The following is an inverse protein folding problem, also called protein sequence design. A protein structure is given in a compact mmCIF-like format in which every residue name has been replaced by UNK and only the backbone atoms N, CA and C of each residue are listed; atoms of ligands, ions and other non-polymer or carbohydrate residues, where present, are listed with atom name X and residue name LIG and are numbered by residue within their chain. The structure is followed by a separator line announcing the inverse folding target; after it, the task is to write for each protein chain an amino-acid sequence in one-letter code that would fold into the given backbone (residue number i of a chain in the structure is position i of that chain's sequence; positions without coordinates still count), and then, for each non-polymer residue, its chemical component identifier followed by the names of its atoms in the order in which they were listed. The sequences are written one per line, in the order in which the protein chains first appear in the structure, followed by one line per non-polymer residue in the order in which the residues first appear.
data_IF_261298012406
#
_entry.id   IF_261298012406
#
_cell.length_a   1.000
_cell.length_b   1.000
_cell.length_c   1.000
_cell.angle_alpha   90.00
_cell.angle_beta   90.00
_cell.angle_gamma   90.00
#
_symmetry.space_group_name_H-M   'P 1'
#
loop_
_entity.id
_entity.type
_entity.pdbx_description
1 polymer ?
#
# COMPACT_ATOMS: atom_id res chain seq x y z
N UNK A 1 10.87 -2.12 6.10
CA UNK A 1 9.84 -1.57 5.20
C UNK A 1 9.45 -2.45 4.27
N UNK A 2 8.65 -2.58 3.70
CA UNK A 2 7.77 -3.31 2.48
C UNK A 2 6.81 -2.13 1.35
N UNK A 3 7.53 -1.98 0.14
CA UNK A 3 6.82 -0.95 -0.75
C UNK A 3 5.45 -1.69 -1.04
N UNK A 4 4.75 -0.81 -1.79
CA UNK A 4 3.70 -0.98 -2.46
C UNK A 4 3.53 -0.80 -3.47
N UNK A 5 3.52 -1.61 -4.73
CA UNK A 5 3.61 -1.62 -5.84
C UNK A 5 2.84 -1.98 -7.17
N UNK A 6 2.57 -1.44 -7.78
CA UNK A 6 1.96 -1.76 -9.27
C UNK A 6 1.73 -3.13 -9.87
N UNK A 7 1.10 -3.06 -9.72
CA UNK A 7 0.47 -4.73 -10.36
C UNK A 7 0.97 -4.97 -11.76
N UNK A 8 1.62 -6.27 -12.22
CA UNK A 8 1.47 -6.63 -13.62
C UNK A 8 0.35 -6.68 -14.59
N UNK A 9 0.34 -6.13 -15.72
CA UNK A 9 -0.95 -6.04 -16.29
C UNK A 9 -1.68 -5.13 -15.78
N UNK A 10 -1.60 -4.20 -14.80
CA UNK A 10 -2.48 -2.88 -14.57
C UNK A 10 -1.69 -1.67 -15.02
N UNK A 11 -2.11 -0.72 -15.69
CA UNK A 11 -1.95 0.67 -16.06
C UNK A 11 -3.00 1.65 -16.00
N UNK A 12 -3.09 2.53 -15.36
CA UNK A 12 -4.06 3.84 -14.97
C UNK A 12 -4.16 4.23 -13.69
N UNK A 13 -5.51 4.98 -13.69
CA UNK A 13 -5.55 5.95 -12.79
C UNK A 13 -6.39 4.42 -11.34
N UNK A 14 -5.84 4.08 -9.92
CA UNK A 14 -6.26 3.61 -8.75
C UNK A 14 -6.50 4.23 -8.03
N UNK A 15 -7.37 3.42 -6.57
CA UNK A 15 -7.77 3.39 -5.82
C UNK A 15 -6.93 2.57 -4.74
N UNK A 16 -6.76 2.83 -3.39
CA UNK A 16 -6.24 2.15 -2.30
C UNK A 16 -7.27 1.94 -1.29
N UNK A 17 -7.45 0.42 -1.60
CA UNK A 17 -8.51 -0.47 -0.43
C UNK A 17 -7.68 -0.83 0.64
N UNK A 18 -8.18 -1.00 1.89
CA UNK A 18 -7.90 -1.66 3.10
C UNK A 18 -6.97 -0.45 4.26
N UNK A 19 -7.24 0.53 3.94
CA UNK A 19 -6.18 1.19 4.52
C UNK A 19 -6.52 1.05 5.87
N UNK A 20 -7.80 1.44 6.39
CA UNK A 20 -8.10 1.22 7.92
C UNK A 20 -7.90 0.11 8.43
N UNK A 21 -8.12 -1.30 7.90
CA UNK A 21 -7.05 -2.66 8.26
C UNK A 21 -6.04 -2.84 8.12
N UNK A 22 -4.86 -2.21 7.58
CA UNK A 22 -3.53 -1.92 7.66
C UNK A 22 -3.25 -0.93 8.98
N UNK A 23 -3.80 0.09 8.95
CA UNK A 23 -3.56 0.83 10.19
C UNK A 23 -4.04 0.19 11.50
N UNK A 24 -4.71 -0.91 11.63
CA UNK A 24 -5.14 -1.29 12.95
C UNK A 24 -3.74 -2.58 13.12
N UNK A 25 -3.04 -2.75 12.71
CA UNK A 25 -1.39 -3.12 13.10
C UNK A 25 -1.17 -2.66 14.04
N UNK A 26 -0.81 -2.55 14.99
CA UNK A 26 0.49 -2.02 15.69
C UNK A 26 1.49 -1.86 15.19
N UNK A 27 2.38 -0.53 15.69
CA UNK A 27 3.36 0.32 15.07
C UNK A 27 3.96 0.15 14.23
N UNK A 28 2.26 0.16 13.21
CA UNK A 28 2.53 0.04 11.46
C UNK A 28 2.37 1.98 10.93
N UNK A 29 3.23 2.19 10.13
CA UNK A 29 2.68 3.52 9.43
C UNK A 29 2.88 3.70 7.99
N UNK A 30 1.64 3.45 7.33
CA UNK A 30 1.34 3.43 6.20
C UNK A 30 1.66 4.96 5.21
N UNK A 31 2.45 4.86 4.48
CA UNK A 31 2.56 6.13 3.27
C UNK A 31 2.30 6.00 2.20
N UNK A 32 1.06 6.78 1.20
CA UNK A 32 1.21 6.12 0.02
C UNK A 32 0.98 7.48 -0.74
N UNK A 33 1.85 7.96 -1.93
CA UNK A 33 2.59 8.72 -2.26
C UNK A 33 1.13 9.78 -3.28
N UNK A 34 0.13 9.41 -2.95
CA UNK A 34 -0.80 10.51 -3.88
C UNK A 34 -0.68 10.37 -5.43
N UNK A 35 0.25 9.14 -6.51
CA UNK A 35 0.31 9.02 -7.41
C UNK A 35 -1.21 8.83 -8.30
N UNK A 36 -1.34 9.87 -9.39
CA UNK A 36 -2.99 9.49 -9.49
C UNK A 36 -3.17 8.15 -10.92
N UNK A 37 -1.52 7.92 -11.15
CA UNK A 37 -1.91 6.30 -11.77
C UNK A 37 -1.11 5.40 -11.56
N UNK A 38 -1.46 4.08 -11.30
CA UNK A 38 -0.24 2.52 -11.41
C UNK A 38 0.07 2.36 -12.80
N UNK A 39 1.37 1.81 -12.56
CA UNK A 39 2.11 0.90 -13.66
C UNK A 39 2.60 0.02 -13.00
N UNK A 40 2.78 -1.23 -13.72
CA UNK A 40 3.89 -2.61 -13.12
C UNK A 40 5.64 -1.98 -12.81
N UNK A 41 5.40 -2.55 -11.63
CA UNK A 41 6.39 -2.50 -10.33
C UNK A 41 6.57 -0.78 -9.84
N UNK A 42 5.91 0.15 -10.33
CA UNK A 42 5.65 1.36 -9.84
C UNK A 42 5.42 1.63 -8.61
N UNK A 43 6.64 1.70 -7.80
CA UNK A 43 5.82 2.35 -6.10
C UNK A 43 5.04 3.15 -5.92
N UNK A 44 4.05 2.98 -5.31
CA UNK A 44 2.75 3.72 -4.98
C UNK A 44 2.61 4.02 -3.56
N UNK A 45 3.26 3.23 -2.95
CA UNK A 45 3.63 3.80 -1.47
C UNK A 45 4.54 2.76 -0.48
N UNK A 46 4.25 2.69 0.61
CA UNK A 46 5.13 2.06 1.27
C UNK A 46 4.57 1.47 3.06
N UNK A 47 4.60 0.54 3.08
CA UNK A 47 4.78 0.13 4.71
C UNK A 47 5.66 0.21 5.42
N UNK A 48 6.13 0.39 6.88
CA UNK A 48 6.77 0.71 7.64
C UNK A 48 6.46 0.24 8.98
N UNK A 49 7.19 -0.54 9.87
CA UNK A 49 6.86 -0.92 10.75
C UNK A 49 7.87 -1.47 11.93
N UNK A 50 7.83 -1.06 12.94
CA UNK A 50 8.78 -1.33 14.59
C UNK A 50 7.90 -2.48 15.29
N UNK A 51 9.10 -2.66 15.61
CA UNK A 51 9.06 -4.06 16.59
C UNK A 51 10.12 -4.39 17.55
N UNK A 52 10.32 -5.16 18.49
CA UNK A 52 11.14 -5.47 19.54
C UNK A 52 12.10 -6.55 18.95
N UNK A 53 11.67 -6.72 18.11
CA UNK A 53 12.78 -7.72 16.83
C UNK A 53 12.55 -7.17 15.68
N UNK A 54 13.57 -7.78 14.46
CA UNK A 54 13.63 -7.72 13.25
C UNK A 54 12.23 -8.31 12.58
N UNK A 55 11.73 -9.75 12.99
CA UNK A 55 10.95 -10.52 12.77
C UNK A 55 9.64 -10.10 13.50
N UNK A 56 9.57 -9.66 14.43
CA UNK A 56 8.44 -8.82 14.74
C UNK A 56 7.84 -7.83 13.74
N UNK A 57 8.86 -7.33 13.11
CA UNK A 57 8.75 -5.61 12.16
C UNK A 57 8.22 -6.17 10.86
N UNK A 58 8.44 -7.61 10.41
CA UNK A 58 9.11 -8.15 9.44
C UNK A 58 6.94 -8.47 9.52
N UNK A 59 6.99 -9.22 10.33
CA UNK A 59 5.47 -9.94 10.52
C UNK A 59 4.79 -8.73 10.71
N UNK A 60 4.48 -7.32 11.09
CA UNK A 60 3.52 -6.75 11.05
C UNK A 60 3.02 -6.05 9.83
N UNK A 61 4.45 -5.69 8.89
CA UNK A 61 5.03 -4.66 8.03
C UNK A 61 3.93 -5.62 7.05
N UNK A 62 3.97 -7.08 7.10
CA UNK A 62 3.84 -7.61 5.95
C UNK A 62 2.13 -8.28 6.30
N UNK A 63 1.64 -8.09 7.29
CA UNK A 63 0.01 -8.15 7.64
C UNK A 63 -0.72 -7.00 7.54
N UNK A 64 -0.46 -5.67 7.53
CA UNK A 64 -0.55 -4.60 6.86
C UNK A 64 -0.40 -4.57 5.32
N UNK A 65 0.57 -5.05 4.80
CA UNK A 65 0.39 -4.89 3.33
C UNK A 65 -0.09 -6.07 2.46
N UNK A 66 -0.72 -7.25 3.29
CA UNK A 66 -1.93 -7.83 3.16
C UNK A 66 -3.10 -7.50 2.70
N UNK A 67 -3.09 -6.24 3.74
CA UNK A 67 -4.44 -5.99 4.12
C UNK A 67 -4.76 -4.36 2.68
N UNK A 68 -3.50 -4.29 2.30
CA UNK A 68 -3.82 -3.13 0.94
C UNK A 68 -3.83 -3.66 0.05
N UNK A 69 -4.70 -3.59 -1.26
CA UNK A 69 -5.13 -3.51 -2.48
C UNK A 69 -5.26 -2.59 -3.12
N UNK A 70 -4.95 -2.87 -4.35
CA UNK A 70 -4.85 -1.52 -5.37
C UNK A 70 -6.03 -1.57 -6.47
N UNK A 71 -6.78 -1.22 -6.70
CA UNK A 71 -8.36 -1.24 -7.56
C UNK A 71 -8.14 -0.32 -8.69
N UNK A 72 -8.89 -0.25 -9.82
CA UNK A 72 -8.96 0.55 -10.92
C UNK A 72 -9.95 1.68 -10.69
N UNK A 73 -9.53 2.94 -10.09
CA UNK A 73 -10.40 4.30 -10.16
C UNK A 73 -10.92 4.15 -11.35
N UNK A 74 -12.38 3.95 -10.70
CA UNK A 74 -13.75 4.55 -11.83
C UNK A 74 -13.63 5.68 -11.46
N UNK A 75 -12.85 6.89 -11.87
CA UNK A 75 -13.12 7.84 -12.85
C UNK A 75 -12.11 8.65 -13.35
N UNK A 76 -11.70 8.74 -14.61
CA UNK A 76 -10.94 10.24 -14.86
C UNK A 76 -12.76 11.33 -14.43
N UNK A 77 -12.89 12.14 -13.11
CA UNK A 77 -13.66 12.38 -12.58
C UNK A 77 -12.72 13.99 -12.00
N UNK A 78 -12.90 15.33 -12.81
CA UNK A 78 -12.70 16.71 -12.51
C UNK A 78 -12.60 16.57 -10.58
N UNK A 79 -11.39 16.77 -10.02
CA UNK A 79 -11.07 18.02 -9.16
C UNK A 79 -11.46 18.98 -9.52
#
# INVERSE_FOLDING_TARGET
MINILGPEGFEGPYAVEGIKAAMKVPGVTLYIYGKHSSKPRRKLGHVTATGRTVSEAVLRATKAKKAIKLIPSATGGNV
#
